data_IF_079906661696
#
_entry.id   IF_079906661696
#
_cell.length_a   1.000
_cell.length_b   1.000
_cell.length_c   1.000
_cell.angle_alpha   90.00
_cell.angle_beta   90.00
_cell.angle_gamma   90.00
#
_symmetry.space_group_name_H-M   'P 1'
#
loop_
_entity.id
_entity.type
_entity.pdbx_description
1 polymer ?
#
# COMPACT_ATOMS: atom_id res chain seq x y z
N UNK A 1 12.86 26.79 10.91
CA UNK A 1 14.05 26.10 11.23
C UNK A 1 13.42 24.57 11.05
N UNK A 2 13.73 24.31 10.22
CA UNK A 2 13.51 22.29 10.05
C UNK A 2 14.86 21.78 10.53
N UNK A 3 14.21 20.65 11.90
CA UNK A 3 14.80 20.31 12.54
C UNK A 3 15.26 18.65 11.75
N UNK A 4 16.94 19.18 12.04
CA UNK A 4 17.61 17.72 11.51
C UNK A 4 17.45 16.97 12.20
N UNK A 5 16.87 15.93 11.70
CA UNK A 5 16.55 14.60 11.87
C UNK A 5 18.27 13.87 12.43
N UNK A 6 19.24 13.95 13.02
CA UNK A 6 20.58 13.33 13.08
C UNK A 6 19.60 12.25 13.24
N UNK A 7 20.75 11.43 12.46
CA UNK A 7 20.23 9.97 11.98
C UNK A 7 20.33 8.91 13.33
N UNK A 8 19.41 8.82 13.93
CA UNK A 8 19.31 7.88 15.21
C UNK A 8 19.63 6.84 14.37
N UNK A 9 20.85 6.61 14.46
CA UNK A 9 21.15 4.85 13.94
C UNK A 9 20.95 3.75 14.89
N UNK A 10 19.52 3.26 15.07
CA UNK A 10 19.10 2.50 15.49
C UNK A 10 20.39 1.12 16.40
N UNK A 11 19.69 0.94 17.61
CA UNK A 11 20.71 0.20 18.37
C UNK A 11 20.34 -1.14 17.38
N UNK A 12 19.53 -1.46 16.95
CA UNK A 12 19.54 -2.69 15.88
C UNK A 12 20.31 -2.84 14.67
N UNK A 13 20.45 -1.69 14.19
CA UNK A 13 20.95 -1.62 12.78
C UNK A 13 22.95 -1.57 13.20
N UNK A 14 23.06 -1.26 14.75
CA UNK A 14 24.38 -1.81 15.73
C UNK A 14 24.68 -2.73 15.57
N UNK A 15 24.46 -3.98 16.18
CA UNK A 15 23.71 -4.71 16.10
C UNK A 15 23.65 -6.33 15.43
N UNK A 16 23.29 -5.74 14.16
CA UNK A 16 23.01 -6.31 13.02
C UNK A 16 24.62 -6.06 12.46
N UNK A 17 25.17 -4.79 12.25
CA UNK A 17 26.55 -4.71 11.56
C UNK A 17 27.52 -5.25 12.43
N UNK A 18 27.75 -5.28 13.84
CA UNK A 18 28.26 -5.80 14.16
C UNK A 18 28.14 -7.52 14.50
N UNK A 19 27.02 -8.22 14.20
CA UNK A 19 26.61 -9.81 13.78
C UNK A 19 27.17 -9.87 12.72
N UNK A 20 27.03 -9.26 11.52
CA UNK A 20 27.48 -9.11 10.23
C UNK A 20 29.21 -9.56 10.19
N UNK A 21 30.11 -8.14 10.93
CA UNK A 21 31.51 -7.93 10.67
C UNK A 21 31.81 -9.31 11.85
N UNK A 22 31.87 -10.42 12.67
CA UNK A 22 31.79 -11.24 13.66
C UNK A 22 31.70 -12.41 12.66
N UNK A 23 30.48 -12.55 11.90
CA UNK A 23 30.45 -13.76 10.76
C UNK A 23 31.11 -13.89 9.71
N UNK A 24 31.95 -12.37 9.19
CA UNK A 24 33.10 -12.08 8.24
C UNK A 24 34.01 -12.48 8.88
N UNK A 25 34.37 -12.51 10.07
CA UNK A 25 35.93 -12.47 10.72
C UNK A 25 37.10 -13.19 9.98
N UNK A 26 37.80 -12.78 9.86
CA UNK A 26 39.10 -13.78 9.43
C UNK A 26 39.92 -13.80 10.30
N UNK A 27 40.24 -15.14 10.34
CA UNK A 27 41.30 -15.55 11.89
C UNK A 27 42.39 -14.66 11.75
N UNK A 28 42.74 -14.39 12.92
CA UNK A 28 43.76 -13.23 13.40
C UNK A 28 43.18 -11.83 13.37
N UNK A 29 42.30 -11.30 12.96
CA UNK A 29 41.50 -9.96 13.21
C UNK A 29 41.43 -9.37 14.71
N UNK A 30 41.92 -8.64 14.68
CA UNK A 30 41.79 -7.84 16.12
C UNK A 30 40.32 -7.13 16.29
N UNK A 31 39.86 -7.19 17.79
CA UNK A 31 38.32 -7.23 18.20
C UNK A 31 38.58 -5.57 17.49
N UNK A 32 39.18 -4.49 17.56
CA UNK A 32 39.11 -3.64 17.43
C UNK A 32 38.72 -2.89 16.24
N UNK A 33 39.34 -4.21 14.69
CA UNK A 33 39.45 -3.65 13.48
C UNK A 33 37.89 -4.51 12.78
N UNK A 34 37.38 -5.93 14.06
CA UNK A 34 35.99 -6.29 13.37
C UNK A 34 34.90 -4.79 13.91
N UNK A 35 35.49 -4.01 15.04
CA UNK A 35 34.77 -3.08 15.33
C UNK A 35 34.29 -2.34 14.12
N UNK A 36 35.72 -1.53 13.66
CA UNK A 36 35.92 -0.78 12.62
C UNK A 36 35.21 -1.09 11.27
N UNK A 37 35.30 -2.58 10.73
CA UNK A 37 34.23 -2.98 10.14
C UNK A 37 32.67 -3.03 10.45
N UNK A 38 32.36 -3.31 11.54
CA UNK A 38 30.71 -3.07 11.81
C UNK A 38 30.40 -1.31 11.80
N UNK A 39 31.11 -0.67 12.27
CA UNK A 39 31.16 0.46 11.67
C UNK A 39 30.53 1.13 10.21
N UNK A 40 31.45 0.63 9.44
CA UNK A 40 31.31 0.60 7.90
C UNK A 40 29.73 0.28 7.45
N UNK A 41 29.72 -1.15 8.03
CA UNK A 41 28.44 -2.08 7.68
C UNK A 41 27.26 -1.28 8.01
N UNK A 42 27.51 -0.39 9.29
CA UNK A 42 26.89 0.16 10.13
C UNK A 42 25.99 1.51 9.06
N UNK A 43 27.40 2.35 8.71
CA UNK A 43 27.09 3.59 7.57
C UNK A 43 26.20 2.95 6.27
N UNK A 44 26.96 1.89 5.74
CA UNK A 44 26.30 1.20 4.70
C UNK A 44 24.52 0.91 4.25
N UNK A 45 24.41 0.54 5.91
CA UNK A 45 22.71 0.22 5.45
C UNK A 45 22.02 1.52 5.89
N UNK A 46 22.41 2.16 6.59
CA UNK A 46 21.70 3.56 6.74
C UNK A 46 21.92 4.38 5.52
N UNK A 47 23.18 4.27 4.76
CA UNK A 47 22.82 5.27 3.41
C UNK A 47 21.73 4.34 2.58
N UNK A 48 22.12 3.22 2.39
CA UNK A 48 21.34 2.29 1.61
C UNK A 48 20.00 2.36 2.14
N UNK A 49 19.30 2.07 3.14
CA UNK A 49 18.13 2.61 3.83
C UNK A 49 17.17 3.80 3.35
N UNK A 50 18.31 4.74 3.77
CA UNK A 50 18.29 6.17 2.98
C UNK A 50 17.53 6.64 1.79
N UNK A 51 18.37 5.93 0.73
CA UNK A 51 18.09 6.14 -0.84
C UNK A 51 17.18 5.30 -0.96
N UNK A 52 16.62 4.08 -0.59
CA UNK A 52 15.43 3.43 -0.34
C UNK A 52 14.32 3.83 -0.63
N UNK A 53 13.79 4.53 1.35
CA UNK A 53 12.83 5.16 1.38
C UNK A 53 12.89 6.60 0.35
N UNK A 54 14.10 7.22 -0.05
CA UNK A 54 13.45 8.42 -1.36
C UNK A 54 12.91 7.88 -2.09
N UNK A 55 13.39 7.00 -2.81
CA UNK A 55 12.77 6.11 -3.91
C UNK A 55 11.33 5.84 -3.66
N UNK A 56 11.28 4.99 -2.86
CA UNK A 56 9.95 4.51 -2.42
C UNK A 56 9.13 6.35 -2.14
N UNK A 57 9.44 7.17 -2.13
CA UNK A 57 8.28 7.98 -1.53
C UNK A 57 8.38 9.04 -3.06
N UNK A 58 9.14 8.86 -3.85
CA UNK A 58 9.05 9.22 -5.29
C UNK A 58 8.20 8.57 -6.13
N UNK A 59 8.55 7.37 -6.11
CA UNK A 59 7.64 6.80 -6.64
C UNK A 59 5.72 6.65 -6.09
N UNK A 60 5.52 7.00 -4.65
CA UNK A 60 4.70 7.14 -4.25
C UNK A 60 3.92 8.56 -4.56
N UNK A 61 4.54 9.56 -4.82
CA UNK A 61 4.59 10.72 -5.18
C UNK A 61 3.73 10.49 -6.57
N UNK A 62 4.84 9.69 -7.36
CA UNK A 62 4.18 9.46 -8.85
C UNK A 62 2.72 8.81 -9.36
N UNK A 63 2.50 7.88 -8.51
CA UNK A 63 1.25 6.88 -8.19
C UNK A 63 0.08 8.19 -7.77
N UNK A 64 0.29 8.54 -6.74
CA UNK A 64 -0.57 9.78 -6.30
C UNK A 64 -1.01 10.77 -7.51
N UNK A 65 -0.26 11.17 -8.13
CA UNK A 65 -0.31 12.31 -9.47
C UNK A 65 -1.36 11.63 -10.25
N UNK A 66 -0.87 10.38 -10.85
CA UNK A 66 -1.20 9.29 -12.18
C UNK A 66 -2.93 9.34 -11.38
N UNK A 67 -2.95 8.83 -10.15
CA UNK A 67 -4.17 8.61 -9.95
C UNK A 67 -5.11 10.10 -9.45
N UNK A 68 -4.93 11.37 -9.62
CA UNK A 68 -5.16 12.18 -9.52
C UNK A 68 -5.47 12.93 -10.35
N UNK A 69 -4.87 12.20 -12.04
CA UNK A 69 -4.87 12.71 -13.37
C UNK A 69 -6.06 11.69 -13.92
N UNK A 70 -5.98 10.78 -13.38
CA UNK A 70 -6.77 9.61 -13.68
C UNK A 70 -8.85 10.18 -13.25
N UNK A 71 -8.65 10.54 -11.81
CA UNK A 71 -9.87 11.23 -11.34
C UNK A 71 -10.09 12.66 -12.18
N UNK A 72 -9.32 13.33 -12.41
CA UNK A 72 -9.56 14.56 -12.81
C UNK A 72 -10.31 14.20 -14.37
N UNK A 73 -9.39 13.47 -15.33
CA UNK A 73 -9.70 13.14 -16.46
C UNK A 73 -11.02 12.06 -16.73
N UNK A 74 -11.81 11.40 -15.34
CA UNK A 74 -13.03 10.88 -15.91
C UNK A 74 -13.84 11.88 -14.98
N UNK A 75 -13.51 13.06 -14.28
CA UNK A 75 -14.71 14.22 -13.99
C UNK A 75 -14.84 15.11 -15.62
N UNK A 76 -13.55 15.29 -15.79
CA UNK A 76 -13.81 16.47 -17.37
C UNK A 76 -14.38 15.18 -18.28
N UNK A 77 -14.60 13.81 -18.27
CA UNK A 77 -15.09 13.32 -19.28
C UNK A 77 -16.80 12.93 -19.06
N UNK A 78 -17.13 13.33 -17.94
CA UNK A 78 -18.24 13.72 -17.13
C UNK A 78 -19.10 14.77 -17.88
N UNK A 79 -18.40 15.90 -18.47
CA UNK A 79 -19.38 16.38 -18.90
C UNK A 79 -19.51 16.33 -20.65
N UNK A 80 -18.98 15.88 -21.55
CA UNK A 80 -19.34 15.35 -22.67
C UNK A 80 -19.92 14.12 -23.11
N UNK A 81 -21.39 14.08 -22.81
CA UNK A 81 -22.26 13.31 -23.60
C UNK A 81 -22.08 11.87 -23.33
N UNK A 82 -22.04 11.46 -22.30
CA UNK A 82 -22.12 9.54 -22.28
C UNK A 82 -23.48 9.18 -21.40
N UNK A 83 -24.47 8.74 -22.27
CA UNK A 83 -25.80 8.47 -21.48
C UNK A 83 -25.53 7.51 -20.81
N UNK A 84 -26.14 7.70 -19.59
CA UNK A 84 -25.70 5.96 -18.86
C UNK A 84 -26.41 4.76 -19.22
N UNK A 85 -25.73 4.16 -19.76
CA UNK A 85 -26.31 2.47 -20.18
C UNK A 85 -26.44 2.06 -19.14
N UNK A 86 -27.33 2.32 -18.25
CA UNK A 86 -27.81 1.54 -16.80
C UNK A 86 -28.03 -0.02 -17.77
N UNK A 87 -27.06 -1.15 -17.30
CA UNK A 87 -27.22 -2.59 -17.06
C UNK A 87 -28.67 -2.59 -16.05
N UNK A 88 -29.04 -1.84 -15.95
CA UNK A 88 -30.23 -1.97 -14.95
C UNK A 88 -31.53 -3.29 -15.06
N UNK A 89 -30.61 -4.68 -15.34
CA UNK A 89 -31.89 -5.69 -15.38
C UNK A 89 -32.74 -5.36 -14.23
N UNK A 90 -34.72 -5.08 -14.59
CA UNK A 90 -35.18 -4.98 -13.37
C UNK A 90 -35.42 -6.53 -12.89
N UNK A 91 -34.73 -7.17 -13.29
CA UNK A 91 -34.82 -8.87 -12.54
C UNK A 91 -35.35 -8.63 -11.23
N UNK A 92 -34.62 -8.62 -10.50
CA UNK A 92 -34.83 -8.49 -8.89
C UNK A 92 -36.38 -7.96 -8.52
N UNK A 93 -36.72 -7.03 -9.27
CA UNK A 93 -37.90 -6.00 -9.12
C UNK A 93 -39.65 -7.04 -9.49
N UNK A 94 -39.24 -7.93 -10.69
CA UNK A 94 -40.32 -8.89 -11.65
C UNK A 94 -40.11 -9.68 -10.89
N UNK A 95 -38.91 -10.53 -10.45
CA UNK A 95 -39.12 -11.68 -9.40
C UNK A 95 -39.80 -11.14 -7.97
N UNK A 96 -39.42 -10.14 -7.72
CA UNK A 96 -40.56 -9.69 -6.47
C UNK A 96 -41.83 -9.31 -6.53
N UNK A 97 -42.77 -9.01 -7.24
CA UNK A 97 -43.99 -8.71 -8.02
C UNK A 97 -44.63 -9.96 -8.07
N UNK A 98 -43.80 -11.21 -8.72
CA UNK A 98 -44.10 -12.49 -9.28
C UNK A 98 -44.29 -13.00 -7.95
N UNK A 99 -43.77 -13.14 -6.87
CA UNK A 99 -43.51 -13.80 -5.63
C UNK A 99 -44.62 -13.21 -4.80
N UNK A 100 -45.31 -12.21 -4.76
CA UNK A 100 -46.07 -11.76 -3.78
C UNK A 100 -47.16 -11.75 -4.34
N UNK A 101 -47.43 -11.74 -5.93
CA UNK A 101 -48.52 -12.19 -6.29
C UNK A 101 -49.28 -13.92 -6.09
N UNK A 102 -48.18 -15.13 -6.26
CA UNK A 102 -48.46 -15.85 -6.22
C UNK A 102 -48.62 -16.54 -4.47
N UNK A 103 -47.95 -15.75 -3.66
CA UNK A 103 -48.60 -15.81 -2.38
C UNK A 103 -49.57 -14.98 -1.48
N UNK A 104 -49.42 -14.06 -2.33
CA UNK A 104 -51.68 -13.66 -1.53
C UNK A 104 -52.73 -13.98 -2.38
N UNK A 105 -52.36 -14.48 -3.72
CA UNK A 105 -53.42 -15.27 -4.66
C UNK A 105 -53.63 -17.00 -3.23
N UNK A 106 -52.60 -17.52 -3.10
CA UNK A 106 -52.39 -19.15 -2.50
C UNK A 106 -53.49 -18.16 -0.91
N UNK A 107 -53.07 -17.52 -0.17
CA UNK A 107 -53.49 -17.20 0.93
C UNK A 107 -55.25 -16.62 0.96
N UNK A 108 -55.55 -15.91 -0.55
CA UNK A 108 -56.67 -15.91 -1.07
C UNK A 108 -57.40 -17.75 -0.99
N UNK A 109 -56.86 -18.33 -1.68
CA UNK A 109 -57.75 -19.45 -1.78
C UNK A 109 -57.78 -20.16 -0.60
N UNK A 110 -57.06 -19.70 0.48
CA UNK A 110 -56.74 -20.58 1.74
C UNK A 110 -57.61 -20.12 2.74
N UNK A 111 -58.11 -18.83 2.17
CA UNK A 111 -58.94 -18.26 3.57
C UNK A 111 -60.33 -17.91 2.93
N UNK A 112 -60.50 -18.29 1.57
CA UNK A 112 -61.89 -18.22 0.82
C UNK A 112 -62.73 -19.58 0.95
#
# INVERSE_FOLDING_TARGET
MAKNNSQDVSNETVDEALLIAKKTQKPGQTKEQTRLIAQGIQKGIVEYKKAAKAKHRQADKAQKKLQKQKQLNNQSAETVDVAPKSNNKPLPWILLVTSWALFAGYLFTLNA
#
